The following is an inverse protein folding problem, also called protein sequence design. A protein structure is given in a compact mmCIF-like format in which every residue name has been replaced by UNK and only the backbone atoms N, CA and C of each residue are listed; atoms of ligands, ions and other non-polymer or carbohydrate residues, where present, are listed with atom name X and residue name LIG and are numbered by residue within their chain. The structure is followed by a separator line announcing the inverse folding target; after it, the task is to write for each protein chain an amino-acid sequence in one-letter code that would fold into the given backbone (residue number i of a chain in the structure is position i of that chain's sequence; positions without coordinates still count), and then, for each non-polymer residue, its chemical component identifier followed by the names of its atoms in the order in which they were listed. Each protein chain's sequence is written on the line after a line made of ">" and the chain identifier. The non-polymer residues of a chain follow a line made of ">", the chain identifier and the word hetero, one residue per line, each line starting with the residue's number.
data_IF_701268568466
#
_entry.id   IF_701268568466
#
_cell.length_a   1.000
_cell.length_b   1.000
_cell.length_c   1.000
_cell.angle_alpha   90.00
_cell.angle_beta   90.00
_cell.angle_gamma   90.00
#
_symmetry.space_group_name_H-M   'P 1'
#
loop_
_entity.id
_entity.type
_entity.pdbx_description
1 polymer ?
#
# COMPACT_ATOMS: atom_id res chain seq x y z
N UNK A 1 28.25 -13.88 6.26
CA UNK A 1 27.44 -13.06 6.67
C UNK A 1 26.03 -13.19 5.91
N UNK A 2 25.16 -13.72 6.23
CA UNK A 2 23.75 -13.87 6.39
C UNK A 2 22.59 -12.73 6.49
N UNK A 3 22.25 -12.22 4.75
CA UNK A 3 22.00 -10.77 4.84
C UNK A 3 20.63 -10.65 5.51
N UNK A 4 19.94 -9.64 6.22
CA UNK A 4 18.93 -9.49 7.12
C UNK A 4 17.94 -8.82 6.65
N UNK A 5 17.15 -9.70 5.38
CA UNK A 5 15.58 -9.37 4.06
C UNK A 5 14.76 -8.39 5.66
N UNK A 6 14.73 -8.71 6.59
CA UNK A 6 13.55 -8.36 7.40
C UNK A 6 14.03 -6.88 7.32
N UNK A 7 15.32 -6.13 7.73
CA UNK A 7 15.51 -5.03 7.75
C UNK A 7 14.76 -3.87 6.39
N UNK A 8 15.06 -5.08 5.02
CA UNK A 8 14.72 -4.51 4.04
C UNK A 8 12.70 -3.85 4.10
N UNK A 9 12.64 -5.40 4.04
CA UNK A 9 11.04 -4.93 3.95
C UNK A 9 10.58 -6.76 4.88
N UNK A 10 9.94 -6.44 5.65
CA UNK A 10 9.20 -7.58 6.71
C UNK A 10 7.40 -7.92 7.20
N UNK A 11 7.07 -8.49 6.96
CA UNK A 11 5.81 -9.13 7.19
C UNK A 11 5.65 -9.24 8.77
N UNK A 12 4.99 -7.88 9.71
CA UNK A 12 5.23 -8.31 10.74
C UNK A 12 3.87 -8.99 11.43
N UNK A 13 2.67 -8.46 10.96
CA UNK A 13 1.40 -9.02 10.79
C UNK A 13 0.96 -9.57 9.87
N UNK A 14 -0.72 -10.38 10.04
CA UNK A 14 -1.65 -10.47 9.14
C UNK A 14 -2.52 -10.85 9.73
N UNK A 15 -3.88 -10.46 9.55
CA UNK A 15 -5.20 -10.65 10.21
C UNK A 15 -6.36 -10.64 9.30
N UNK A 16 -6.62 -11.55 8.90
CA UNK A 16 -7.45 -12.16 8.26
C UNK A 16 -8.68 -12.65 9.10
N UNK A 17 -9.72 -11.76 8.43
CA UNK A 17 -10.82 -11.77 9.54
C UNK A 17 -12.11 -11.25 8.98
N UNK A 18 -13.11 -11.52 9.78
CA UNK A 18 -14.59 -11.52 9.35
C UNK A 18 -15.18 -10.65 10.64
N UNK A 19 -15.15 -9.40 10.31
CA UNK A 19 -15.12 -8.78 11.90
C UNK A 19 -16.96 -8.43 11.93
N UNK A 20 -17.26 -8.85 13.21
CA UNK A 20 -18.81 -8.50 13.72
C UNK A 20 -18.91 -6.91 14.43
N UNK A 21 -17.35 -6.47 15.26
CA UNK A 21 -17.44 -4.93 15.66
C UNK A 21 -16.11 -4.60 15.32
N UNK A 22 -16.03 -3.51 15.41
CA UNK A 22 -14.74 -2.39 14.97
C UNK A 22 -13.27 -2.93 15.45
N UNK A 23 -12.80 -3.52 14.28
CA UNK A 23 -11.65 -3.71 14.21
C UNK A 23 -10.44 -2.90 14.52
N UNK A 24 -9.69 -2.39 15.49
CA UNK A 24 -8.69 -1.48 15.82
C UNK A 24 -7.36 -2.15 15.40
N UNK A 25 -6.81 -1.40 14.85
CA UNK A 25 -5.04 -1.98 14.32
C UNK A 25 -4.33 -1.08 14.72
N UNK A 26 -3.02 -1.86 15.37
CA UNK A 26 -2.25 -1.11 16.29
C UNK A 26 -0.60 -1.76 15.66
N UNK A 27 0.16 -0.80 15.62
CA UNK A 27 1.45 -1.14 15.71
C UNK A 27 2.32 -0.16 14.68
N UNK A 28 3.63 -0.10 14.53
CA UNK A 28 4.53 0.66 13.81
C UNK A 28 5.14 0.06 12.58
N UNK A 29 4.40 1.04 11.50
CA UNK A 29 4.79 0.51 10.09
C UNK A 29 3.75 1.04 9.33
N UNK A 30 3.41 0.18 8.47
CA UNK A 30 2.50 0.28 7.26
C UNK A 30 1.86 -0.70 6.91
N UNK A 31 0.19 -0.73 7.65
CA UNK A 31 -1.05 -1.00 7.55
C UNK A 31 -1.67 -1.28 5.75
N UNK A 32 -1.77 -2.45 5.19
CA UNK A 32 -2.39 -2.43 3.90
C UNK A 32 -3.43 -3.32 4.75
N UNK A 33 -4.75 -2.94 3.98
CA UNK A 33 -5.92 -3.51 4.60
C UNK A 33 -6.57 -3.44 2.76
N UNK A 34 -6.71 -5.07 2.51
CA UNK A 34 -7.57 -4.68 1.61
C UNK A 34 -9.21 -5.46 1.92
N UNK A 35 -10.00 -4.96 1.76
CA UNK A 35 -11.71 -5.31 1.86
C UNK A 35 -12.58 -6.20 0.82
N UNK A 36 -11.61 -7.41 1.21
CA UNK A 36 -12.16 -8.84 0.36
C UNK A 36 -13.67 -8.85 -0.11
N UNK A 37 -14.51 -8.49 0.98
CA UNK A 37 -16.41 -8.66 0.34
C UNK A 37 -16.50 -7.98 1.58
N UNK A 38 -17.97 -7.20 1.19
CA UNK A 38 -19.05 -6.58 2.29
C UNK A 38 -18.39 -4.85 1.93
N UNK A 39 -18.64 -4.18 3.35
CA UNK A 39 -17.91 -2.64 3.43
C UNK A 39 -17.33 -2.54 4.90
N UNK A 40 -16.61 -1.70 4.60
CA UNK A 40 -16.61 -1.31 6.07
C UNK A 40 -16.29 0.71 6.01
N UNK A 41 -16.09 1.32 7.54
CA UNK A 41 -15.51 2.63 7.43
C UNK A 41 -14.98 2.40 7.72
N UNK A 42 -13.27 2.81 7.56
CA UNK A 42 -12.00 3.43 8.02
C UNK A 42 -11.93 4.10 9.00
N UNK A 43 -11.71 4.83 9.81
CA UNK A 43 -11.44 5.78 10.76
C UNK A 43 -9.98 5.47 11.41
N UNK A 44 -9.32 7.28 12.05
CA UNK A 44 -7.90 7.19 12.52
C UNK A 44 -8.47 6.45 13.96
N UNK A 45 -8.04 5.48 14.86
CA UNK A 45 -8.60 4.92 15.92
C UNK A 45 -8.20 5.94 17.12
N UNK A 46 -7.11 6.79 17.17
CA UNK A 46 -6.74 8.44 18.20
C UNK A 46 -6.82 9.24 17.40
N UNK A 47 -8.10 10.25 17.39
CA UNK A 47 -8.17 11.32 16.77
C UNK A 47 -8.07 12.29 18.29
N UNK A 48 -7.11 11.93 19.47
CA UNK A 48 -7.02 12.70 20.49
C UNK A 48 -6.39 13.72 20.33
N UNK A 49 -6.90 14.85 20.92
CA UNK A 49 -7.00 16.48 20.49
C UNK A 49 -5.44 16.63 20.41
N UNK A 50 -4.49 16.58 19.87
CA UNK A 50 -2.90 16.84 20.06
C UNK A 50 -2.98 18.47 20.80
N UNK A 51 -2.29 18.83 22.02
CA UNK A 51 -2.14 19.94 22.01
C UNK A 51 -1.59 21.28 21.40
N UNK A 52 -1.33 21.00 20.46
CA UNK A 52 -0.20 21.78 19.27
C UNK A 52 -1.63 22.25 18.66
N UNK A 53 -3.06 21.98 18.40
CA UNK A 53 -4.11 22.89 18.06
C UNK A 53 -4.31 22.37 16.74
N UNK A 54 -3.56 21.54 15.77
CA UNK A 54 -3.76 20.80 14.64
C UNK A 54 -3.57 19.58 14.80
N UNK A 55 -5.26 18.89 14.98
CA UNK A 55 -5.34 17.18 14.68
C UNK A 55 -6.16 17.79 13.51
N UNK A 56 -5.63 17.07 12.61
CA UNK A 56 -6.01 16.84 10.96
C UNK A 56 -7.22 16.16 11.43
N UNK A 57 -8.20 15.97 11.80
CA UNK A 57 -8.97 14.82 12.02
C UNK A 57 -9.83 14.68 10.33
N UNK A 58 -9.35 13.42 9.86
CA UNK A 58 -10.00 13.25 8.45
C UNK A 58 -11.10 12.25 9.16
N UNK A 59 -12.12 12.92 8.12
CA UNK A 59 -13.44 12.20 8.30
C UNK A 59 -13.34 10.67 7.96
N UNK A 60 -14.13 9.95 8.53
CA UNK A 60 -14.19 8.20 8.70
C UNK A 60 -14.50 8.19 6.87
N UNK A 61 -13.91 7.06 6.11
CA UNK A 61 -14.18 7.34 5.21
C UNK A 61 -14.77 5.72 4.48
N UNK A 62 -15.95 5.67 3.67
CA UNK A 62 -16.31 4.15 3.56
C UNK A 62 -15.54 3.37 2.80
N UNK A 63 -15.69 2.32 2.57
CA UNK A 63 -14.35 1.29 1.72
C UNK A 63 -15.28 0.49 1.39
N UNK A 64 -15.33 -0.09 0.18
CA UNK A 64 -16.04 -1.18 -0.50
C UNK A 64 -15.37 -2.16 -0.78
N UNK A 65 -15.76 -3.50 -1.35
CA UNK A 65 -14.97 -4.55 -1.63
C UNK A 65 -13.89 -4.11 -2.72
N UNK A 66 -13.48 -4.96 -2.56
CA UNK A 66 -11.85 -4.51 -3.53
C UNK A 66 -11.31 -3.58 -3.51
N UNK A 67 -11.38 -2.18 -2.23
CA UNK A 67 -10.66 -1.24 -2.21
C UNK A 67 -9.42 -1.43 -0.99
N UNK A 68 -8.59 -0.71 -1.16
CA UNK A 68 -7.13 -0.66 -0.22
C UNK A 68 -7.29 0.45 0.79
N UNK A 69 -6.90 0.17 2.00
CA UNK A 69 -6.59 1.47 2.70
C UNK A 69 -5.27 1.12 3.30
N UNK A 70 -4.50 2.30 3.03
CA UNK A 70 -2.92 2.45 3.68
C UNK A 70 -3.10 3.02 4.72
N UNK A 71 -2.26 2.74 5.97
CA UNK A 71 -2.12 3.85 6.51
C UNK A 71 -0.96 3.57 7.50
N UNK A 72 -0.06 4.55 8.10
CA UNK A 72 0.70 4.41 9.11
C UNK A 72 0.23 4.56 10.91
N UNK A 73 -0.73 5.14 10.65
CA UNK A 73 -0.75 5.51 12.21
C UNK A 73 -2.14 4.50 12.76
N UNK A 74 -2.34 3.99 14.21
CA UNK A 74 -3.80 3.39 14.64
C UNK A 74 -4.58 3.08 13.61
N UNK A 75 -5.25 2.24 13.21
CA UNK A 75 -6.77 2.27 12.31
C UNK A 75 -8.05 1.93 12.94
N UNK A 76 -9.16 2.41 13.09
CA UNK A 76 -10.30 1.23 12.97
C UNK A 76 -10.83 1.39 12.00
N UNK A 77 -11.10 -0.12 11.78
CA UNK A 77 -12.07 -0.26 10.16
C UNK A 77 -13.66 -1.31 11.37
N UNK A 78 -14.20 -0.32 10.71
CA UNK A 78 -16.05 -0.48 11.18
C UNK A 78 -16.75 -0.97 10.59
N UNK A 79 -17.18 -2.46 10.53
CA UNK A 79 -17.57 -2.97 9.61
C UNK A 79 -19.13 -2.86 9.07
N UNK A 80 -19.90 -2.64 8.21
CA UNK A 80 -21.24 -1.75 7.65
C UNK A 80 -22.01 -3.06 7.13
N UNK A 81 -22.30 -4.67 8.48
CA UNK A 81 -22.56 -5.70 7.78
C UNK A 81 -21.41 -6.55 7.82
N UNK A 82 -22.19 -8.05 7.32
CA UNK A 82 -20.91 -9.08 6.62
C UNK A 82 -19.83 -8.69 6.03
N UNK A 83 -18.80 -8.48 6.12
CA UNK A 83 -17.47 -7.87 5.47
C UNK A 83 -16.18 -8.84 6.10
N UNK A 84 -15.22 -8.71 4.81
CA UNK A 84 -14.18 -9.69 4.94
C UNK A 84 -12.94 -8.53 4.90
N UNK A 85 -12.29 -8.84 6.18
CA UNK A 85 -10.80 -7.65 5.90
C UNK A 85 -9.68 -8.85 5.97
N UNK A 86 -8.51 -8.57 4.65
CA UNK A 86 -7.21 -8.83 4.77
C UNK A 86 -6.50 -7.79 4.94
N UNK A 87 -5.88 -7.94 6.34
CA UNK A 87 -4.58 -6.82 6.48
C UNK A 87 -3.55 -7.46 6.96
N UNK A 88 -2.79 -6.71 6.61
CA UNK A 88 -0.99 -6.86 6.25
C UNK A 88 -0.44 -6.05 7.35
N UNK A 89 0.39 -5.70 8.29
CA UNK A 89 1.55 -5.02 8.48
C UNK A 89 2.76 -5.25 7.89
N UNK A 90 3.25 -4.22 7.35
CA UNK A 90 4.61 -3.89 6.97
C UNK A 90 5.62 -3.32 7.30
N UNK A 91 6.94 -3.47 7.26
CA UNK A 91 7.81 -2.88 8.57
C UNK A 91 9.03 -3.17 7.52
N UNK A 92 10.06 -2.69 8.12
CA UNK A 92 11.42 -1.98 7.64
C UNK A 92 11.95 -0.91 6.64
N UNK A 93 13.19 -0.62 6.31
CA UNK A 93 13.90 0.45 5.59
C UNK A 93 12.58 0.79 4.34
N UNK A 94 12.16 -0.20 3.41
CA UNK A 94 11.86 -0.20 2.15
C UNK A 94 10.26 0.77 2.63
N UNK A 95 9.30 0.04 4.05
CA UNK A 95 8.04 0.27 4.03
C UNK A 95 8.13 2.11 4.95
N UNK A 96 9.26 1.87 5.54
CA UNK A 96 9.29 3.34 5.72
C UNK A 96 9.50 4.41 5.11
N UNK A 97 10.56 4.18 3.47
CA UNK A 97 10.79 4.94 2.14
C UNK A 97 9.05 5.14 1.30
N UNK A 98 8.45 3.79 1.49
CA UNK A 98 7.54 4.06 0.95
C UNK A 98 6.48 5.19 1.97
N UNK A 99 6.14 4.88 3.08
CA UNK A 99 5.49 5.45 4.22
C UNK A 99 6.11 7.51 3.67
N UNK A 100 7.23 7.70 3.43
CA UNK A 100 8.00 8.79 3.39
C UNK A 100 7.45 9.49 2.40
N UNK A 101 7.46 8.68 1.24
CA UNK A 101 7.03 9.55 -0.52
C UNK A 101 5.52 9.38 -0.40
N UNK A 102 4.43 8.99 0.81
CA UNK A 102 2.97 9.46 0.76
C UNK A 102 2.61 10.63 1.23
N UNK A 103 1.74 11.98 0.47
CA UNK A 103 1.98 13.22 1.11
C UNK A 103 0.53 13.30 1.56
N UNK A 104 -0.51 11.89 1.28
CA UNK A 104 -1.91 12.12 1.88
C UNK A 104 -2.09 11.47 3.07
N UNK A 105 -1.16 11.34 3.92
CA UNK A 105 -1.18 10.04 5.31
C UNK A 105 -2.03 11.02 6.31
N UNK A 106 -2.66 10.48 7.32
CA UNK A 106 -2.34 9.47 7.76
C UNK A 106 -2.79 8.36 7.04
N UNK A 107 -4.22 8.13 6.12
CA UNK A 107 -4.22 6.65 6.02
C UNK A 107 -5.01 7.57 4.34
N UNK A 108 -5.18 6.54 3.67
CA UNK A 108 -5.93 6.96 2.19
C UNK A 108 -6.45 5.38 1.38
N UNK A 109 -7.86 5.48 1.05
CA UNK A 109 -8.37 4.06 0.67
C UNK A 109 -7.86 4.16 -1.16
N UNK A 110 -8.29 2.80 -1.38
CA UNK A 110 -8.01 2.88 -2.90
C UNK A 110 -8.46 1.90 -3.93
N UNK A 111 -9.08 2.25 -4.65
CA UNK A 111 -10.22 1.24 -5.72
C UNK A 111 -9.60 0.32 -6.44
N UNK A 112 -10.22 0.21 -7.31
CA UNK A 112 -9.49 -0.98 -8.01
C UNK A 112 -8.38 -0.77 -8.67
N UNK A 113 -7.72 -0.30 -8.39
CA UNK A 113 -6.42 0.16 -9.12
C UNK A 113 -5.26 -0.86 -9.16
N UNK A 114 -5.20 -1.90 -8.19
CA UNK A 114 -4.60 -2.23 -7.69
C UNK A 114 -4.72 -4.08 -7.62
N UNK A 115 -4.95 -4.66 -8.67
CA UNK A 115 -5.64 -6.17 -8.49
C UNK A 115 -4.41 -7.17 -8.19
N UNK A 116 -3.43 -6.79 -8.66
CA UNK A 116 -1.77 -6.99 -8.42
C UNK A 116 -1.67 -7.29 -6.61
N UNK A 117 -2.16 -6.04 -6.53
CA UNK A 117 -1.53 -6.20 -4.72
C UNK A 117 -2.61 -6.70 -3.82
N UNK A 118 -3.58 -6.80 -4.52
CA UNK A 118 -4.53 -7.79 -3.82
C UNK A 118 -3.79 -9.31 -3.82
N UNK A 119 -3.83 -9.97 -5.28
CA UNK A 119 -2.84 -11.02 -4.94
C UNK A 119 -1.91 -11.33 -4.12
N UNK A 120 -0.98 -10.51 -3.95
CA UNK A 120 0.29 -10.50 -3.03
C UNK A 120 0.01 -10.66 -1.57
N UNK A 121 -1.51 -10.00 -1.37
CA UNK A 121 -1.45 -9.83 -0.18
C UNK A 121 -2.46 -11.28 -0.15
N UNK A 122 -2.96 -12.21 -0.36
CA UNK A 122 -3.36 -13.27 -0.47
C UNK A 122 -2.20 -14.27 -0.47
N UNK A 123 -1.05 -13.75 -0.96
CA UNK A 123 -0.02 -14.72 -1.07
C UNK A 123 0.99 -14.56 0.47
N UNK A 124 1.06 -13.15 0.52
CA UNK A 124 1.26 -12.90 2.28
C UNK A 124 0.79 -13.60 3.27
N UNK A 125 -0.46 -13.69 2.89
CA UNK A 125 -1.57 -14.03 4.39
C UNK A 125 -1.55 -16.01 3.95
N UNK A 126 -0.99 -16.72 3.27
CA UNK A 126 -0.41 -17.52 3.22
C UNK A 126 0.97 -18.10 4.15
N UNK A 127 1.75 -16.93 3.76
CA UNK A 127 3.08 -17.42 4.54
C UNK A 127 3.14 -17.16 5.86
N UNK A 128 2.16 -16.94 6.94
CA UNK A 128 1.79 -16.36 8.11
C UNK A 128 2.20 -17.68 8.96
N UNK A 129 2.99 -18.99 8.64
CA UNK A 129 3.87 -20.06 9.36
C UNK A 129 5.43 -19.33 9.58
N UNK A 130 6.20 -18.43 8.61
CA UNK A 130 7.17 -18.08 8.84
C UNK A 130 7.34 -16.85 8.40
N UNK A 131 6.48 -15.60 9.13
CA UNK A 131 6.56 -14.21 8.64
C UNK A 131 8.12 -13.26 8.40
N UNK A 132 8.58 -14.48 9.13
CA UNK A 132 10.40 -13.66 9.05
C UNK A 132 11.36 -14.33 7.80
N UNK A 133 10.60 -15.02 6.82
CA UNK A 133 11.08 -15.78 5.66
C UNK A 133 11.29 -14.98 4.91
N UNK A 134 12.57 -15.36 3.91
CA UNK A 134 12.92 -14.87 2.13
C UNK A 134 12.14 -14.85 1.45
N UNK A 135 11.13 -15.71 1.23
CA UNK A 135 9.66 -15.61 0.86
C UNK A 135 8.89 -14.49 1.34
N UNK A 136 8.12 -14.26 2.21
CA UNK A 136 7.69 -13.07 2.76
C UNK A 136 8.38 -11.27 2.37
N UNK A 137 9.71 -11.49 2.56
CA UNK A 137 10.22 -10.49 2.69
C UNK A 137 9.94 -9.63 1.36
N UNK A 138 10.26 -11.11 0.18
CA UNK A 138 10.38 -10.60 -1.10
C UNK A 138 8.90 -10.60 -1.71
N UNK A 139 7.54 -11.04 -1.17
CA UNK A 139 6.44 -10.45 -1.57
C UNK A 139 5.83 -9.14 -0.55
N UNK A 140 6.76 -8.87 0.55
CA UNK A 140 6.86 -7.56 1.28
C UNK A 140 6.71 -6.01 0.42
N UNK A 141 8.17 -6.68 -0.58
CA UNK A 141 8.75 -5.61 -1.64
C UNK A 141 8.47 -5.64 -2.63
N UNK A 142 7.87 -6.44 -2.95
CA UNK A 142 6.77 -7.07 -3.86
C UNK A 142 5.85 -5.92 -4.01
N UNK A 143 4.68 -6.55 -2.78
CA UNK A 143 3.36 -5.30 -2.46
C UNK A 143 3.94 -4.05 -2.59
N UNK A 144 4.90 -3.49 -1.83
CA UNK A 144 5.40 -2.26 -1.71
C UNK A 144 5.56 -1.42 -3.32
N UNK A 145 6.21 -2.34 -4.37
CA UNK A 145 6.49 -1.66 -5.68
C UNK A 145 4.81 -1.99 -6.28
N UNK A 146 4.21 -2.10 -5.84
CA UNK A 146 2.81 -2.11 -6.54
C UNK A 146 1.83 -1.02 -5.89
N UNK A 147 1.70 -0.55 -4.96
CA UNK A 147 1.41 0.08 -4.65
C UNK A 147 2.07 1.42 -4.60
N UNK A 148 3.22 1.72 -4.74
CA UNK A 148 3.99 2.85 -5.56
C UNK A 148 3.89 2.63 -7.48
N UNK A 149 3.62 1.50 -7.72
CA UNK A 149 2.99 1.68 -9.18
C UNK A 149 1.47 1.98 -9.73
N UNK A 150 1.11 1.65 -8.79
CA UNK A 150 -0.57 2.63 -8.87
C UNK A 150 -0.60 3.69 -8.79
N UNK A 151 0.60 4.94 -7.77
CA UNK A 151 0.13 6.02 -7.91
C UNK A 151 1.39 6.43 -9.20
N UNK A 152 2.12 5.62 -10.08
CA UNK A 152 2.48 6.04 -10.97
C UNK A 152 1.88 6.27 -12.41
N UNK A 153 0.86 6.48 -12.89
CA UNK A 153 -0.02 7.45 -13.09
C UNK A 153 0.90 8.73 -13.38
N UNK A 154 1.96 8.21 -14.38
CA UNK A 154 3.02 9.36 -14.74
C UNK A 154 2.50 11.08 -14.99
N UNK A 155 2.72 11.83 -14.38
CA UNK A 155 2.19 12.98 -14.33
C UNK A 155 2.13 13.01 -15.77
N UNK A 156 0.66 13.55 -16.88
CA UNK A 156 0.56 13.54 -18.02
C UNK A 156 1.64 14.40 -18.61
N UNK A 157 2.52 14.44 -19.21
CA UNK A 157 3.67 14.61 -19.60
C UNK A 157 3.33 16.50 -20.33
N UNK A 158 3.37 17.12 -20.16
CA UNK A 158 3.07 18.44 -21.06
C UNK A 158 3.00 17.81 -22.60
N UNK A 159 2.00 18.32 -23.32
CA UNK A 159 2.74 17.49 -24.66
C UNK A 159 3.14 18.31 -25.29
N UNK A 160 3.95 19.40 -25.31
CA UNK A 160 5.18 19.07 -25.98
C UNK A 160 6.44 18.62 -25.33
N UNK A 161 6.53 17.80 -24.08
CA UNK A 161 7.82 17.07 -23.32
C UNK A 161 7.49 15.97 -24.28
N UNK A 162 6.11 15.19 -24.31
CA UNK A 162 5.80 14.09 -24.73
C UNK A 162 5.94 13.64 -26.55
N UNK A 163 5.52 14.59 -27.35
CA UNK A 163 6.25 15.28 -28.67
C UNK A 163 7.71 14.93 -28.69
N UNK A 164 8.66 15.91 -27.66
CA UNK A 164 9.96 15.70 -27.67
C UNK A 164 10.19 14.31 -27.08
N UNK A 165 10.34 13.93 -26.93
CA UNK A 165 10.36 12.00 -26.24
C UNK A 165 9.65 11.12 -27.70
N UNK A 166 9.08 11.74 -27.69
CA UNK A 166 8.74 10.76 -29.37
C UNK A 166 9.45 10.79 -30.01
N UNK A 167 9.89 12.06 -31.10
CA UNK A 167 10.79 12.79 -31.58
C UNK A 167 12.45 12.07 -31.87
N UNK A 168 12.69 12.33 -29.91
CA UNK A 168 13.92 11.60 -29.64
C UNK A 168 14.12 9.97 -30.17
N UNK A 169 13.01 9.35 -29.57
CA UNK A 169 12.73 8.33 -29.71
C UNK A 169 12.94 7.78 -31.43
N UNK A 170 12.04 8.14 -31.97
CA UNK A 170 11.90 8.31 -33.67
C UNK A 170 13.55 8.30 -34.33
N UNK A 171 14.05 9.46 -34.08
CA UNK A 171 15.60 9.77 -34.31
C UNK A 171 16.84 9.20 -33.62
N UNK A 172 16.79 8.46 -32.54
CA UNK A 172 17.52 7.78 -32.23
C UNK A 172 17.38 6.50 -32.92
N UNK A 173 16.27 5.67 -33.03
CA UNK A 173 16.14 4.51 -33.74
C UNK A 173 17.05 4.80 -34.86
N UNK A 174 16.98 6.03 -35.84
CA UNK A 174 18.04 5.94 -36.76
C UNK A 174 19.40 6.36 -36.72
N UNK A 175 19.79 6.39 -35.64
CA UNK A 175 21.40 6.89 -35.24
C UNK A 175 22.23 5.82 -35.16
N UNK A 176 21.31 5.01 -34.87
CA UNK A 176 22.32 3.21 -34.47
C UNK A 176 21.82 2.44 -35.01
N UNK A 177 21.79 2.52 -36.78
CA UNK A 177 21.75 1.39 -37.87
C UNK A 177 23.07 1.46 -38.55
N UNK A 178 23.60 0.06 -37.00
CA UNK A 178 25.21 -0.59 -37.45
C UNK A 178 24.92 -0.91 -39.08
N UNK A 179 25.62 -0.57 -39.72
CA UNK A 179 25.75 -0.92 -41.12
C UNK A 179 27.08 -2.14 -40.75
N UNK A 180 26.43 -3.11 -41.08
CA UNK A 180 27.04 -4.35 -41.56
C UNK A 180 28.17 -4.67 -42.04
#
# INVERSE_FOLDING_TARGET
>A
MLYDWTSTAALAAVRDVQPSEPLTLTGEGLWVCLVSSGKCTASLADASPSPAGSALVLPPQSVPAGHLVLSRAPLTLAPEGACHLLCVLLTGQAAVQFLAGLTELPFLARGETCPAAAELMGRLAAETEVPRSRAASQLAFALLCELAGADSAAPALPPLVEAAIEDIRANYAGLYGVEE
#
